data_IF_815978263557
#
_entry.id   IF_815978263557
#
_cell.length_a   1.000
_cell.length_b   1.000
_cell.length_c   1.000
_cell.angle_alpha   90.00
_cell.angle_beta   90.00
_cell.angle_gamma   90.00
#
_symmetry.space_group_name_H-M   'P 1'
#
loop_
_entity.id
_entity.type
_entity.pdbx_description
1 polymer ?
#
# COMPACT_ATOMS: atom_id res chain seq x y z
N UNK A 1 -11.86 -2.78 0.82
CA UNK A 1 -10.84 -3.13 -0.72
C UNK A 1 -12.33 -3.99 -1.67
N UNK A 2 -12.69 -3.68 -2.28
CA UNK A 2 -14.00 -4.22 -3.23
C UNK A 2 -13.72 -4.39 -4.59
N UNK A 3 -12.65 -4.42 -5.35
CA UNK A 3 -11.77 -4.88 -6.61
C UNK A 3 -12.44 -6.22 -6.10
N UNK A 4 -12.59 -6.58 -7.80
CA UNK A 4 -12.87 -7.90 -7.91
C UNK A 4 -12.19 -8.88 -7.38
N UNK A 5 -11.00 -8.73 -8.11
CA UNK A 5 -9.43 -9.65 -8.18
C UNK A 5 -9.31 -9.71 -6.54
N UNK A 6 -9.69 -8.71 -5.48
CA UNK A 6 -9.55 -9.16 -3.89
C UNK A 6 -10.87 -10.19 -3.75
N UNK A 7 -11.72 -10.33 -4.46
CA UNK A 7 -12.76 -11.38 -4.11
C UNK A 7 -12.27 -12.79 -4.68
N UNK A 8 -11.35 -13.14 -5.40
CA UNK A 8 -11.56 -14.47 -6.33
C UNK A 8 -10.98 -15.22 -5.14
N UNK A 9 -12.28 -16.64 -5.45
CA UNK A 9 -12.27 -17.84 -4.48
C UNK A 9 -10.99 -18.35 -4.26
N UNK A 10 -10.28 -17.73 -5.14
CA UNK A 10 -8.04 -17.87 -4.69
C UNK A 10 -7.36 -17.70 -3.67
N UNK A 11 -8.01 -16.35 -3.33
CA UNK A 11 -7.31 -15.36 -2.49
C UNK A 11 -8.36 -15.67 -1.42
N UNK A 12 -9.56 -15.84 -1.05
CA UNK A 12 -9.99 -16.32 0.14
C UNK A 12 -9.81 -17.93 0.19
N UNK A 13 -9.07 -18.56 -0.29
CA UNK A 13 -8.57 -20.12 0.47
C UNK A 13 -7.04 -19.89 0.85
N UNK A 14 -6.60 -18.74 0.32
CA UNK A 14 -5.08 -18.41 0.92
C UNK A 14 -5.79 -18.03 2.54
N UNK A 15 -6.46 -17.34 2.44
CA UNK A 15 -6.80 -16.46 3.83
C UNK A 15 -7.04 -17.26 4.57
N UNK A 16 -7.61 -18.03 4.11
CA UNK A 16 -8.85 -18.84 4.57
C UNK A 16 -6.98 -19.85 5.95
N UNK A 17 -6.60 -20.20 4.99
CA UNK A 17 -5.21 -21.25 4.88
C UNK A 17 -3.97 -20.75 6.12
N UNK A 18 -4.42 -19.17 5.78
CA UNK A 18 -2.79 -18.92 6.80
C UNK A 18 -3.47 -18.28 7.69
N UNK A 19 -4.60 -18.21 8.02
CA UNK A 19 -5.03 -17.73 9.14
C UNK A 19 -5.93 -16.53 9.13
N UNK A 20 -5.47 -15.74 8.16
CA UNK A 20 -5.69 -14.16 7.35
C UNK A 20 -7.18 -13.68 7.56
N UNK A 21 -7.92 -13.17 8.85
CA UNK A 21 -9.21 -12.33 9.02
C UNK A 21 -9.30 -11.33 7.74
N UNK A 22 -10.34 -11.57 7.15
CA UNK A 22 -10.82 -10.18 6.59
C UNK A 22 -11.39 -8.86 7.45
N UNK A 23 -11.25 -8.04 7.47
CA UNK A 23 -11.68 -7.25 7.99
C UNK A 23 -13.02 -6.23 7.22
N UNK A 24 -14.28 -6.47 8.16
CA UNK A 24 -15.22 -5.80 7.56
C UNK A 24 -15.12 -4.42 7.12
N UNK A 25 -14.59 -4.08 5.88
CA UNK A 25 -14.27 -2.92 5.24
C UNK A 25 -15.69 -2.07 5.11
N UNK A 26 -16.08 -0.97 5.16
CA UNK A 26 -17.42 -0.44 4.38
C UNK A 26 -16.99 -0.11 3.15
N UNK A 27 -18.42 -0.83 2.10
CA UNK A 27 -18.14 -0.42 0.31
C UNK A 27 -17.77 0.94 -0.12
N UNK A 28 -17.32 2.12 -0.37
CA UNK A 28 -16.96 3.35 -0.75
C UNK A 28 -16.14 4.05 0.48
N UNK A 29 -15.21 3.32 0.83
CA UNK A 29 -14.30 4.44 1.50
C UNK A 29 -12.76 4.15 1.35
N UNK A 30 -12.43 4.62 0.14
CA UNK A 30 -10.99 4.59 -0.22
C UNK A 30 -9.84 5.76 0.22
N UNK A 31 -10.83 6.61 1.28
CA UNK A 31 -10.09 7.93 2.19
C UNK A 31 -10.17 7.03 3.45
N UNK A 32 -10.62 5.35 3.61
CA UNK A 32 -10.45 4.79 5.02
C UNK A 32 -9.27 4.30 4.73
N UNK A 33 -8.68 3.75 3.89
CA UNK A 33 -7.91 2.76 3.24
C UNK A 33 -6.43 2.63 4.02
N UNK A 34 -5.78 2.96 4.32
CA UNK A 34 -4.48 3.36 5.48
C UNK A 34 -3.49 3.10 4.44
N UNK A 35 -3.61 2.19 3.64
CA UNK A 35 -2.48 1.65 2.19
C UNK A 35 -2.84 3.22 0.91
N UNK A 36 -3.91 3.34 1.26
CA UNK A 36 -4.08 4.82 0.30
C UNK A 36 -3.00 6.23 0.36
N UNK A 37 -3.27 6.43 1.74
CA UNK A 37 -2.55 7.74 2.82
C UNK A 37 -1.12 6.68 3.22
N UNK A 38 -0.83 6.10 2.91
CA UNK A 38 0.59 5.61 3.00
C UNK A 38 1.13 6.01 1.31
N UNK A 39 0.59 5.36 0.14
CA UNK A 39 1.03 5.57 -1.17
C UNK A 39 0.98 7.19 -1.44
N UNK A 40 -0.12 7.70 -0.70
CA UNK A 40 0.10 9.49 -0.92
C UNK A 40 1.37 9.88 -0.29
N UNK A 41 1.80 9.63 1.00
CA UNK A 41 2.48 10.38 1.67
C UNK A 41 4.11 9.89 0.87
N UNK A 42 4.00 8.52 0.47
CA UNK A 42 5.39 8.22 -0.48
C UNK A 42 5.34 9.37 -1.58
N UNK A 43 3.93 9.04 -2.38
CA UNK A 43 4.55 9.92 -3.56
C UNK A 43 4.79 11.21 -3.15
N UNK A 44 4.30 12.13 -2.09
CA UNK A 44 4.41 13.33 -1.72
C UNK A 44 5.69 13.56 -1.22
N UNK A 45 6.27 12.26 -0.95
CA UNK A 45 8.06 12.68 -0.79
C UNK A 45 9.08 12.15 -1.65
N UNK A 46 8.23 11.21 -2.96
CA UNK A 46 8.89 11.23 -3.69
C UNK A 46 9.07 12.32 -4.60
N UNK A 47 7.90 13.17 -4.77
CA UNK A 47 7.70 14.41 -5.54
C UNK A 47 8.47 15.70 -5.31
N UNK A 48 9.11 15.20 -3.87
CA UNK A 48 10.81 16.61 -3.70
C UNK A 48 11.56 16.23 -4.21
N UNK A 49 11.90 14.90 -4.84
CA UNK A 49 13.47 14.39 -4.60
C UNK A 49 13.19 14.14 -6.68
N UNK A 50 14.77 14.39 -7.10
CA UNK A 50 15.21 13.93 -8.64
C UNK A 50 13.67 13.01 -8.91
N UNK A 51 13.38 12.79 -10.81
CA UNK A 51 12.86 12.25 -11.02
C UNK A 51 13.95 10.56 -11.51
N UNK A 52 13.40 9.75 -11.13
CA UNK A 52 13.96 8.29 -11.04
C UNK A 52 13.86 8.30 -12.62
N UNK A 53 15.27 7.60 -13.43
CA UNK A 53 15.39 7.96 -14.53
C UNK A 53 15.47 6.12 -15.52
N UNK A 54 15.52 5.44 -14.15
CA UNK A 54 15.10 3.89 -14.51
C UNK A 54 14.41 3.32 -13.27
N UNK A 55 13.87 1.92 -13.72
CA UNK A 55 13.63 1.39 -12.37
C UNK A 55 13.88 0.83 -11.19
N UNK A 56 15.47 0.66 -11.27
CA UNK A 56 16.19 0.35 -9.85
C UNK A 56 16.71 1.55 -9.20
N UNK A 57 16.73 3.03 -10.03
CA UNK A 57 16.48 4.72 -9.50
C UNK A 57 15.35 4.41 -8.60
N UNK A 58 14.25 3.92 -9.53
CA UNK A 58 12.68 4.50 -8.96
C UNK A 58 12.47 3.70 -7.44
N UNK A 59 12.80 2.19 -7.51
CA UNK A 59 12.89 1.35 -6.25
C UNK A 59 13.88 1.52 -5.17
N UNK A 60 15.13 1.93 -5.50
CA UNK A 60 15.98 2.66 -4.76
C UNK A 60 15.45 4.43 -3.99
N UNK A 61 14.71 5.04 -4.69
CA UNK A 61 14.18 5.90 -4.24
C UNK A 61 13.15 5.85 -3.32
N UNK A 62 11.95 5.24 -3.92
CA UNK A 62 10.76 4.32 -3.03
C UNK A 62 11.52 4.01 -1.56
N UNK A 63 12.35 2.34 -1.46
CA UNK A 63 12.76 2.29 -0.42
C UNK A 63 13.72 3.63 0.78
N UNK A 64 14.08 4.12 0.19
CA UNK A 64 14.86 5.49 1.12
C UNK A 64 13.59 6.20 1.71
N UNK A 65 12.74 6.43 0.53
CA UNK A 65 11.88 7.17 1.55
C UNK A 65 10.62 6.14 2.22
N UNK A 66 10.54 5.12 2.05
CA UNK A 66 9.99 4.10 2.89
C UNK A 66 10.51 4.11 4.57
N UNK A 67 12.30 3.86 4.51
CA UNK A 67 12.76 3.52 5.52
C UNK A 67 13.11 4.83 6.28
N UNK A 68 12.80 6.07 5.16
CA UNK A 68 12.62 7.08 6.55
C UNK A 68 11.19 7.58 6.65
N UNK A 69 10.40 6.91 6.63
CA UNK A 69 8.78 7.43 6.99
C UNK A 69 8.79 6.70 8.81
N UNK A 70 8.40 7.99 9.55
CA UNK A 70 8.37 7.55 11.16
C UNK A 70 7.25 6.45 11.37
N UNK A 71 7.04 5.68 12.28
CA UNK A 71 6.64 4.97 12.30
C UNK A 71 5.47 5.09 12.97
N UNK A 72 5.01 6.50 13.09
CA UNK A 72 3.88 7.44 13.48
C UNK A 72 2.56 6.97 12.25
N UNK A 73 3.26 6.97 10.78
CA UNK A 73 2.49 7.43 9.71
C UNK A 73 2.11 5.70 9.00
N UNK A 74 2.90 4.63 9.80
CA UNK A 74 2.66 3.16 8.90
C UNK A 74 1.45 2.46 9.91
N UNK A 75 1.66 3.02 11.94
CA UNK A 75 0.44 1.90 12.28
C UNK A 75 -1.12 3.10 12.60
#
# INVERSE_FOLDING_TARGET
MTAPVHKARSIKTWMTEFGVEELPWPTQSPDLNPLEHLWDELERRRARNSVPQNLNDLRAALQEKWDAMPQQTIS
#
